data_IF_087993278521
#
_entry.id   IF_087993278521
#
_cell.length_a   1.000
_cell.length_b   1.000
_cell.length_c   1.000
_cell.angle_alpha   90.00
_cell.angle_beta   90.00
_cell.angle_gamma   90.00
#
_symmetry.space_group_name_H-M   'P 1'
#
loop_
_entity.id
_entity.type
_entity.pdbx_description
1 polymer ?
#
# COMPACT_ATOMS: atom_id res chain seq x y z
N UNK A 1 -3.62 6.86 21.66
CA UNK A 1 -4.89 7.21 21.76
C UNK A 1 -6.04 6.51 22.45
N UNK A 2 -5.72 5.32 21.87
CA UNK A 2 -7.17 4.18 22.88
C UNK A 2 -7.02 4.61 24.28
N UNK A 3 -6.37 4.86 25.34
CA UNK A 3 -6.19 5.21 26.88
C UNK A 3 -6.57 6.68 26.81
N UNK A 4 -6.73 7.32 25.73
CA UNK A 4 -7.18 8.94 26.44
C UNK A 4 -8.63 9.35 26.87
N UNK A 5 -9.40 8.16 25.72
CA UNK A 5 -10.60 8.41 25.65
C UNK A 5 -11.20 7.32 27.21
N UNK A 6 -10.62 6.57 27.90
CA UNK A 6 -10.88 5.87 29.16
C UNK A 6 -11.72 4.81 29.01
N UNK A 7 -11.87 3.67 29.95
CA UNK A 7 -12.58 2.49 29.51
C UNK A 7 -12.53 1.42 28.73
N UNK A 8 -10.64 1.74 28.45
CA UNK A 8 -10.26 0.89 27.39
C UNK A 8 -10.28 -1.05 28.21
N UNK A 9 -10.57 -0.76 29.38
CA UNK A 9 -10.38 -2.53 30.26
C UNK A 9 -11.41 -3.35 29.55
N UNK A 10 -11.23 -4.67 29.57
CA UNK A 10 -12.39 -5.36 28.24
C UNK A 10 -12.34 -5.45 27.09
N UNK A 11 -11.39 -3.99 26.22
CA UNK A 11 -11.10 -3.97 24.86
C UNK A 11 -9.81 -4.13 24.40
N UNK A 12 -8.58 -3.32 25.44
CA UNK A 12 -7.26 -3.66 25.04
C UNK A 12 -7.13 -4.59 26.57
N UNK A 13 -6.60 -5.52 26.55
CA UNK A 13 -5.82 -6.91 27.14
C UNK A 13 -4.22 -6.70 27.72
N UNK A 14 -3.90 -5.95 26.47
CA UNK A 14 -2.21 -5.92 26.52
C UNK A 14 -1.57 -4.53 25.78
N UNK A 15 -0.59 -3.73 26.10
CA UNK A 15 -0.07 -2.77 25.29
C UNK A 15 1.58 -3.56 25.57
N UNK A 16 2.15 -3.39 23.94
CA UNK A 16 3.75 -3.52 23.81
C UNK A 16 4.39 -2.80 23.36
N UNK A 17 5.26 -1.89 23.06
CA UNK A 17 6.16 -1.08 22.21
C UNK A 17 7.79 -1.99 22.22
N UNK A 18 8.24 -3.16 21.32
CA UNK A 18 9.16 -3.40 21.12
C UNK A 18 9.80 -2.91 20.25
N UNK A 19 10.36 -1.71 21.02
CA UNK A 19 11.04 -0.03 20.34
C UNK A 19 12.82 -0.62 19.98
N UNK A 20 13.12 -1.79 21.05
CA UNK A 20 14.48 -2.60 20.66
C UNK A 20 14.60 -3.15 19.53
N UNK A 21 15.26 -2.80 18.18
CA UNK A 21 15.50 -4.23 17.43
C UNK A 21 16.04 -5.27 17.75
N UNK A 22 16.68 -5.64 18.68
CA UNK A 22 17.12 -7.02 18.84
C UNK A 22 15.87 -7.53 19.96
N UNK A 23 15.14 -6.57 20.20
CA UNK A 23 14.54 -7.34 21.75
C UNK A 23 12.92 -7.84 20.48
N UNK A 24 12.74 -6.64 19.66
CA UNK A 24 11.52 -7.32 18.32
C UNK A 24 12.25 -8.78 17.88
N UNK A 25 12.85 -8.59 17.24
CA UNK A 25 14.03 -9.68 17.08
C UNK A 25 13.98 -11.11 18.16
N UNK A 26 14.26 -10.98 18.56
CA UNK A 26 13.46 -12.31 20.01
C UNK A 26 12.45 -12.56 20.15
N UNK A 27 11.57 -11.51 20.12
CA UNK A 27 9.88 -11.82 20.42
C UNK A 27 9.13 -12.35 18.82
N UNK A 28 9.70 -11.83 17.47
CA UNK A 28 8.77 -11.66 16.69
C UNK A 28 9.54 -12.61 15.42
N UNK A 29 10.87 -13.41 15.75
CA UNK A 29 11.85 -13.48 14.84
C UNK A 29 12.73 -12.64 13.80
N UNK A 30 14.05 -12.97 13.14
CA UNK A 30 14.66 -12.44 12.59
C UNK A 30 14.24 -12.66 10.90
N UNK A 31 14.10 -11.57 10.16
CA UNK A 31 13.82 -11.54 8.54
C UNK A 31 15.18 -11.78 8.05
N UNK A 32 15.54 -12.45 6.98
CA UNK A 32 16.37 -13.09 6.38
C UNK A 32 17.16 -11.94 5.69
N UNK A 33 16.45 -10.67 5.27
CA UNK A 33 17.51 -9.78 5.11
C UNK A 33 17.53 -8.39 5.64
N UNK A 34 17.24 -9.11 7.31
CA UNK A 34 17.36 -7.80 8.49
C UNK A 34 16.59 -7.16 8.69
N UNK A 35 15.68 -6.48 7.72
CA UNK A 35 14.62 -5.54 8.04
C UNK A 35 13.60 -5.77 9.30
N UNK A 36 13.08 -4.71 9.39
CA UNK A 36 12.53 -4.99 10.72
C UNK A 36 10.51 -4.39 10.46
N UNK A 37 10.94 -3.20 9.24
CA UNK A 37 9.76 -2.50 8.84
C UNK A 37 9.63 -3.34 7.66
N UNK A 38 8.50 -3.98 7.72
CA UNK A 38 8.11 -4.91 6.89
C UNK A 38 6.55 -5.80 6.71
N UNK A 39 6.15 -5.72 5.60
CA UNK A 39 4.85 -6.95 5.76
C UNK A 39 5.07 -8.14 6.49
N UNK A 40 5.85 -8.91 6.32
CA UNK A 40 6.19 -10.04 7.06
C UNK A 40 6.65 -10.01 8.91
N UNK A 41 7.79 -8.82 9.31
CA UNK A 41 7.11 -8.30 10.63
C UNK A 41 5.70 -7.99 11.05
N UNK A 42 5.15 -7.12 10.77
CA UNK A 42 3.70 -6.82 11.18
C UNK A 42 3.14 -7.70 11.52
N UNK A 43 2.93 -8.94 9.97
CA UNK A 43 2.10 -10.31 10.04
C UNK A 43 2.64 -11.42 11.42
N UNK A 44 3.89 -11.16 11.44
CA UNK A 44 4.45 -12.42 12.41
C UNK A 44 3.64 -11.92 13.83
N UNK A 45 4.14 -9.91 14.17
CA UNK A 45 3.51 -9.55 15.27
C UNK A 45 2.10 -9.86 15.84
N UNK A 46 1.04 -9.54 14.90
CA UNK A 46 0.25 -10.00 15.04
C UNK A 46 -0.36 -11.26 15.24
N UNK A 47 0.27 -12.00 14.35
CA UNK A 47 -0.14 -13.46 14.64
C UNK A 47 0.24 -13.99 16.09
N UNK A 48 1.43 -13.56 16.29
CA UNK A 48 2.07 -14.21 17.82
C UNK A 48 1.11 -13.38 18.96
N UNK A 49 0.71 -11.86 19.06
CA UNK A 49 -0.12 -11.48 20.10
C UNK A 49 -1.25 -12.06 19.98
N UNK A 50 -1.59 -12.46 18.68
CA UNK A 50 -3.44 -13.35 18.77
C UNK A 50 -3.18 -14.59 19.67
N UNK A 51 -1.59 -15.61 19.11
CA UNK A 51 -1.82 -16.64 20.01
C UNK A 51 -1.98 -16.15 21.42
N UNK A 52 -1.34 -15.11 22.19
CA UNK A 52 -0.89 -15.16 23.42
C UNK A 52 -2.33 -14.51 23.90
N UNK A 53 -3.38 -13.78 22.97
CA UNK A 53 -4.50 -14.04 23.53
C UNK A 53 -5.81 -15.26 23.73
N UNK A 54 -5.32 -16.11 23.25
CA UNK A 54 -5.77 -17.14 22.85
C UNK A 54 -5.08 -18.39 24.18
N UNK A 55 -4.40 -18.10 24.69
CA UNK A 55 -3.52 -19.28 25.16
C UNK A 55 -3.91 -18.53 26.66
N UNK A 56 -4.38 -17.61 27.03
CA UNK A 56 -4.69 -16.64 28.38
C UNK A 56 -6.07 -16.06 28.71
N UNK A 57 -7.17 -15.89 27.63
CA UNK A 57 -8.02 -15.93 27.96
C UNK A 57 -9.24 -16.90 27.94
N UNK A 58 -9.48 -17.53 28.13
CA UNK A 58 -10.37 -18.59 28.35
C UNK A 58 -11.52 -18.29 27.61
N UNK A 59 -11.84 -18.91 26.11
CA UNK A 59 -13.10 -19.05 25.62
C UNK A 59 -14.49 -19.51 26.46
N UNK A 60 -13.98 -20.38 26.98
CA UNK A 60 -15.34 -20.84 28.06
C UNK A 60 -15.65 -20.15 29.08
N UNK A 61 -15.13 -18.88 29.48
CA UNK A 61 -15.17 -18.04 30.46
C UNK A 61 -16.17 -16.81 29.70
N UNK A 62 -15.23 -16.48 28.49
CA UNK A 62 -15.81 -15.71 27.65
C UNK A 62 -16.18 -16.18 26.13
N UNK A 63 -16.61 -16.85 26.12
CA UNK A 63 -17.79 -17.20 24.83
C UNK A 63 -18.34 -16.25 23.42
N UNK A 64 -18.57 -15.04 24.13
CA UNK A 64 -19.40 -14.15 23.31
C UNK A 64 -17.95 -13.01 22.74
N UNK A 65 -16.86 -13.06 23.40
CA UNK A 65 -15.71 -12.12 23.35
C UNK A 65 -15.18 -12.44 21.64
N UNK A 66 -14.94 -10.77 21.14
CA UNK A 66 -14.25 -10.98 19.61
C UNK A 66 -13.11 -10.69 20.14
N UNK A 67 -12.06 -11.76 19.72
CA UNK A 67 -10.35 -11.43 19.75
C UNK A 67 -9.96 -10.22 18.73
N UNK A 68 -8.67 -9.75 18.60
CA UNK A 68 -7.84 -8.46 17.65
C UNK A 68 -6.61 -8.15 18.50
N UNK A 69 -5.77 -8.16 17.28
CA UNK A 69 -4.46 -7.48 17.74
C UNK A 69 -4.14 -6.47 16.46
N UNK A 70 -3.70 -5.63 17.11
CA UNK A 70 -3.44 -4.60 16.39
C UNK A 70 -2.15 -4.38 16.53
N UNK A 71 -0.94 -4.46 15.49
CA UNK A 71 0.49 -4.21 15.42
C UNK A 71 0.49 -2.76 14.65
N UNK A 72 1.60 -2.29 14.55
CA UNK A 72 2.45 -1.56 13.58
C UNK A 72 4.07 -1.75 13.48
N UNK A 73 4.38 -1.35 12.82
CA UNK A 73 6.69 -1.65 12.81
C UNK A 73 6.53 -0.41 11.84
N UNK A 74 7.13 0.86 12.26
CA UNK A 74 7.32 1.99 11.63
C UNK A 74 8.71 2.63 12.08
N UNK A 75 9.40 3.10 10.89
CA UNK A 75 10.40 4.44 10.83
C UNK A 75 9.41 5.44 10.93
N UNK A 76 9.88 6.39 11.85
CA UNK A 76 9.76 7.95 11.62
C UNK A 76 10.93 8.45 10.90
N UNK A 77 10.21 9.85 10.50
CA UNK A 77 11.37 10.78 10.31
C UNK A 77 12.44 10.61 11.20
N UNK A 78 13.84 11.05 10.43
CA UNK A 78 15.06 10.73 11.15
C UNK A 78 16.00 11.82 11.73
N UNK A 79 16.57 11.82 12.76
CA UNK A 79 16.72 13.43 13.08
C UNK A 79 17.52 14.32 11.62
N UNK A 80 17.78 13.59 10.98
CA UNK A 80 18.62 14.65 9.55
C UNK A 80 17.70 15.45 8.85
N UNK A 81 16.44 14.35 9.20
CA UNK A 81 15.60 14.63 7.64
C UNK A 81 15.13 14.35 6.71
N UNK A 82 16.38 13.43 6.47
CA UNK A 82 16.87 12.81 5.39
C UNK A 82 16.12 11.67 4.58
N UNK A 83 15.34 10.83 5.63
CA UNK A 83 14.55 9.79 5.17
C UNK A 83 13.26 10.04 5.50
N UNK A 84 12.52 10.16 4.66
CA UNK A 84 10.61 10.53 5.34
C UNK A 84 10.36 9.22 6.39
N UNK A 85 9.57 9.47 7.37
CA UNK A 85 9.12 8.16 7.92
C UNK A 85 8.21 7.81 7.27
N UNK A 86 7.98 5.88 7.29
CA UNK A 86 7.32 4.98 6.57
C UNK A 86 7.21 3.60 7.72
N UNK A 87 5.61 2.88 7.24
CA UNK A 87 5.75 1.42 7.89
C UNK A 87 4.47 1.10 7.21
N UNK A 88 4.36 -0.36 8.33
CA UNK A 88 3.08 -1.07 8.32
C UNK A 88 2.58 -0.83 9.34
N UNK A 89 0.95 -1.59 9.03
CA UNK A 89 -0.07 -1.22 10.21
C UNK A 89 -1.10 -1.93 9.61
N UNK A 90 -1.33 -2.78 10.87
CA UNK A 90 -2.58 -3.73 10.51
C UNK A 90 -3.02 -4.33 11.85
N UNK A 91 -4.46 -4.85 11.55
CA UNK A 91 -5.35 -5.38 12.80
C UNK A 91 -5.33 -6.93 12.10
N UNK A 92 -5.51 -8.25 13.05
CA UNK A 92 -6.09 -8.97 12.53
C UNK A 92 -7.25 -9.29 13.74
N UNK A 93 -8.60 -9.91 13.36
CA UNK A 93 -9.88 -9.59 13.75
C UNK A 93 -10.62 -10.76 13.40
N UNK A 94 -11.63 -11.20 14.97
CA UNK A 94 -12.98 -11.69 14.47
C UNK A 94 -13.77 -10.83 14.16
N UNK A 95 -14.62 -11.46 13.58
CA UNK A 95 -15.99 -10.67 13.64
C UNK A 95 -17.24 -11.30 14.07
N UNK A 96 -16.91 -12.69 14.10
CA UNK A 96 -17.83 -13.88 15.19
C UNK A 96 -16.93 -13.93 15.84
N UNK A 97 -17.73 -14.46 17.57
CA UNK A 97 -16.67 -15.58 18.58
C UNK A 97 -16.06 -17.00 18.06
N UNK A 98 -14.95 -16.86 18.02
CA UNK A 98 -14.82 -17.88 17.60
C UNK A 98 -14.11 -18.37 16.34
N UNK A 99 -14.78 -17.62 15.15
CA UNK A 99 -14.50 -17.57 13.68
C UNK A 99 -13.12 -17.62 13.30
N UNK A 100 -12.35 -17.75 12.31
CA UNK A 100 -11.22 -17.59 11.80
C UNK A 100 -11.29 -16.20 11.69
N UNK A 101 -9.76 -15.94 11.86
CA UNK A 101 -9.52 -14.13 11.50
C UNK A 101 -9.01 -13.43 10.47
N UNK A 102 -9.60 -12.13 10.26
CA UNK A 102 -9.77 -11.69 9.16
C UNK A 102 -8.37 -10.72 9.41
N UNK A 103 -7.65 -10.05 8.44
CA UNK A 103 -6.60 -9.34 8.28
C UNK A 103 -7.01 -8.14 7.40
N UNK A 104 -6.63 -6.86 7.55
CA UNK A 104 -6.41 -5.54 7.40
C UNK A 104 -5.07 -5.43 7.46
N UNK A 105 -4.35 -4.93 6.61
CA UNK A 105 -2.58 -4.74 6.37
C UNK A 105 -3.10 -3.13 5.44
N UNK A 106 -2.70 -2.06 6.28
CA UNK A 106 -1.79 -1.22 5.19
C UNK A 106 -0.20 -0.82 4.93
N UNK A 107 0.10 -0.36 3.96
CA UNK A 107 1.09 0.79 3.83
C UNK A 107 1.34 1.89 4.19
N UNK A 108 2.00 2.51 5.22
CA UNK A 108 2.34 4.23 5.55
C UNK A 108 3.05 4.95 5.47
N UNK A 109 2.85 5.98 4.69
CA UNK A 109 4.14 7.07 4.31
C UNK A 109 3.88 8.32 5.38
N UNK A 110 4.67 8.69 6.05
CA UNK A 110 4.77 9.87 6.74
C UNK A 110 5.08 11.12 6.38
N UNK A 111 4.51 12.15 6.08
CA UNK A 111 4.88 13.55 5.38
C UNK A 111 5.05 14.91 6.40
N UNK A 112 4.80 14.60 7.73
CA UNK A 112 4.85 15.46 8.61
C UNK A 112 6.27 15.40 8.95
N UNK A 113 7.04 16.71 8.93
CA UNK A 113 8.47 16.82 9.72
C UNK A 113 8.56 16.68 10.89
N UNK A 114 7.58 16.25 11.53
CA UNK A 114 8.39 15.69 13.04
C UNK A 114 7.78 14.11 13.29
N UNK A 115 8.60 13.85 14.27
CA UNK A 115 8.17 12.63 14.54
C UNK A 115 7.28 12.20 15.95
N UNK A 116 7.49 13.44 16.66
CA UNK A 116 5.95 13.61 17.35
C UNK A 116 4.78 13.30 16.86
N UNK A 117 4.44 14.27 15.76
CA UNK A 117 3.48 14.46 14.85
C UNK A 117 3.48 12.94 13.89
N UNK A 118 3.66 12.52 13.42
CA UNK A 118 3.91 10.93 12.75
C UNK A 118 3.24 10.34 13.82
N UNK A 119 3.51 10.25 15.28
CA UNK A 119 2.94 9.31 16.20
C UNK A 119 1.54 9.42 16.34
N UNK A 120 1.74 10.94 16.61
CA UNK A 120 -0.33 11.33 16.26
C UNK A 120 -0.93 11.08 15.55
N UNK A 121 -0.52 11.10 13.56
CA UNK A 121 -1.22 10.63 13.08
C UNK A 121 -1.12 8.83 13.08
N UNK A 122 0.02 8.34 13.16
CA UNK A 122 -0.11 7.02 13.02
C UNK A 122 -1.44 6.77 13.98
N UNK A 123 -1.64 6.98 15.74
CA UNK A 123 -2.12 6.60 16.92
C UNK A 123 -4.09 7.23 15.97
N UNK A 124 -4.02 7.74 15.54
CA UNK A 124 -5.68 8.53 15.17
C UNK A 124 -5.53 7.25 13.69
N UNK A 125 -4.71 6.94 12.97
CA UNK A 125 -4.86 5.94 12.02
C UNK A 125 -5.20 4.48 12.62
N UNK A 126 -4.45 4.07 13.42
CA UNK A 126 -4.50 2.95 14.20
C UNK A 126 -6.05 2.92 14.71
N UNK A 127 -6.45 3.80 16.06
CA UNK A 127 -7.97 3.97 16.17
C UNK A 127 -8.91 4.14 15.33
N UNK A 128 -9.14 4.45 13.89
CA UNK A 128 -9.43 4.13 13.05
C UNK A 128 -9.91 3.27 12.35
N UNK A 129 -8.41 2.12 12.18
CA UNK A 129 -8.59 0.58 11.71
C UNK A 129 -9.23 0.13 12.37
N UNK A 130 -9.09 0.19 13.27
CA UNK A 130 -9.66 -0.45 14.76
C UNK A 130 -11.27 -0.83 14.65
N UNK A 131 -11.72 0.48 14.39
CA UNK A 131 -13.33 1.05 14.26
C UNK A 131 -13.47 0.09 13.22
N UNK A 132 -13.19 0.77 11.97
CA UNK A 132 -13.52 0.65 10.86
C UNK A 132 -13.19 -1.01 10.50
N UNK A 133 -12.51 -1.90 11.48
CA UNK A 133 -12.46 -3.37 11.18
C UNK A 133 -13.65 -3.94 11.91
N UNK A 134 -14.03 -3.54 12.79
CA UNK A 134 -15.67 -3.79 13.63
C UNK A 134 -16.69 -3.49 12.74
N UNK A 135 -17.04 -2.20 12.57
CA UNK A 135 -18.21 -1.23 12.15
C UNK A 135 -18.13 -1.04 10.74
N UNK A 136 -17.11 -1.45 9.86
CA UNK A 136 -17.06 -1.49 8.14
C UNK A 136 -16.65 -2.32 7.63
N UNK A 137 -16.51 -3.56 8.22
CA UNK A 137 -15.59 -4.90 7.08
C UNK A 137 -16.45 -4.89 6.49
N UNK A 138 -17.64 -5.21 6.61
CA UNK A 138 -18.96 -5.56 5.18
C UNK A 138 -19.07 -4.40 4.34
N UNK A 139 -18.44 -3.25 4.33
CA UNK A 139 -18.31 -2.46 3.32
C UNK A 139 -16.73 -1.49 3.42
N UNK A 140 -15.87 -2.25 2.60
CA UNK A 140 -14.31 -2.08 2.64
C UNK A 140 -14.36 -0.72 2.03
N UNK A 141 -14.95 -0.42 0.84
CA UNK A 141 -14.70 0.94 0.23
C UNK A 141 -15.30 2.34 1.58
N UNK A 142 -16.24 1.98 2.22
CA UNK A 142 -16.51 2.76 3.03
C UNK A 142 -15.54 2.69 4.32
N UNK A 143 -15.01 1.54 4.85
CA UNK A 143 -13.75 1.33 5.61
C UNK A 143 -12.83 2.57 5.32
N UNK A 144 -12.54 2.32 3.81
CA UNK A 144 -11.16 3.42 3.30
C UNK A 144 -11.48 4.87 3.55
N UNK A 145 -12.32 4.97 3.56
CA UNK A 145 -12.87 6.80 4.27
C UNK A 145 -12.67 6.68 5.50
N UNK A 146 -13.07 6.22 6.25
CA UNK A 146 -12.72 6.24 7.64
C UNK A 146 -11.69 5.99 8.22
N UNK A 147 -10.82 5.40 7.34
CA UNK A 147 -9.22 5.20 8.08
C UNK A 147 -8.98 7.16 7.92
N UNK A 148 -9.60 7.74 7.11
CA UNK A 148 -8.76 9.41 7.76
C UNK A 148 -10.37 10.37 8.38
N UNK A 149 -10.91 9.60 9.44
CA UNK A 149 -11.40 10.50 9.96
C UNK A 149 -9.97 11.29 11.18
N UNK A 150 -10.12 12.74 11.20
CA UNK A 150 -9.38 12.90 12.19
C UNK A 150 -8.04 13.44 11.12
N UNK A 151 -7.62 12.46 9.97
CA UNK A 151 -6.35 12.64 9.06
C UNK A 151 -6.58 13.39 7.70
N UNK A 152 -5.49 13.85 7.25
CA UNK A 152 -5.43 14.47 5.89
C UNK A 152 -4.16 13.89 5.28
N UNK A 153 -4.25 13.49 4.15
CA UNK A 153 -3.62 13.30 3.50
C UNK A 153 -1.82 14.01 3.07
N UNK A 154 -2.07 15.40 3.49
CA UNK A 154 -0.70 15.94 3.80
C UNK A 154 -0.18 15.53 4.94
N UNK A 155 -0.61 14.87 6.06
CA UNK A 155 -0.02 14.40 7.32
C UNK A 155 0.53 12.87 6.67
N UNK A 156 -0.51 12.00 6.64
CA UNK A 156 -0.12 10.43 6.23
C UNK A 156 -1.05 9.86 4.80
N UNK A 157 -0.18 8.84 4.10
CA UNK A 157 -0.94 8.32 2.83
C UNK A 157 -0.88 6.60 3.32
N UNK A 158 -1.26 7.05 2.48
CA UNK A 158 -1.78 4.81 1.93
C UNK A 158 -1.51 4.52 1.13
N UNK A 159 -0.53 3.59 0.03
CA UNK A 159 -0.10 3.57 -0.63
C UNK A 159 -0.21 2.13 -1.12
N UNK A 160 -0.12 1.64 0.27
CA UNK A 160 -0.61 0.02 -0.09
C UNK A 160 -1.98 -0.48 0.77
N UNK A 161 -2.59 -1.42 0.44
CA UNK A 161 -3.99 -1.74 0.92
C UNK A 161 -4.06 -3.18 1.01
N UNK A 162 -3.85 -4.20 1.95
CA UNK A 162 -4.72 -5.50 1.54
C UNK A 162 -5.57 -6.33 2.23
N UNK A 163 -6.57 -6.65 2.35
CA UNK A 163 -7.58 -7.50 2.95
C UNK A 163 -7.75 -9.09 2.80
N UNK A 164 -7.42 -9.73 3.80
CA UNK A 164 -7.54 -11.21 4.15
C UNK A 164 -8.41 -12.07 4.60
N UNK A 165 -9.10 -12.93 4.42
CA UNK A 165 -9.70 -13.95 5.45
C UNK A 165 -11.07 -13.82 5.08
N UNK A 166 -11.90 -14.95 5.74
CA UNK A 166 -12.74 -15.11 5.37
C UNK A 166 -14.20 -14.20 5.24
N UNK A 167 -13.95 -12.71 5.82
CA UNK A 167 -14.54 -11.36 5.48
C UNK A 167 -14.91 -10.54 4.64
N UNK A 168 -13.28 -11.09 3.90
CA UNK A 168 -13.14 -10.62 2.66
C UNK A 168 -12.68 -11.18 1.44
N UNK A 169 -13.07 -12.58 1.33
CA UNK A 169 -13.10 -13.36 0.69
C UNK A 169 -13.74 -12.73 -1.03
N UNK A 170 -14.40 -11.99 -1.16
CA UNK A 170 -14.93 -11.51 -2.50
C UNK A 170 -14.21 -9.60 -2.28
N UNK A 171 -13.55 -9.54 -1.54
CA UNK A 171 -12.92 -8.37 -1.92
C UNK A 171 -11.59 -7.85 -2.89
N UNK A 172 -11.64 -7.59 -3.66
CA UNK A 172 -10.48 -8.12 -4.66
C UNK A 172 -9.85 -6.51 -4.36
N UNK A 173 -8.50 -6.79 -3.96
CA UNK A 173 -7.31 -5.90 -3.45
C UNK A 173 -7.03 -4.62 -4.74
N UNK A 174 -7.18 -5.11 -5.67
CA UNK A 174 -6.47 -4.15 -6.76
C UNK A 174 -7.68 -3.24 -6.86
N UNK A 175 -8.76 -3.44 -6.38
CA UNK A 175 -10.56 -2.84 -6.88
C UNK A 175 -9.93 -1.82 -5.48
N UNK A 176 -9.46 -1.76 -4.21
CA UNK A 176 -9.32 -0.94 -2.75
C UNK A 176 -8.25 -0.48 -3.19
N UNK A 177 -7.21 -0.67 -3.68
CA UNK A 177 -5.91 0.03 -4.07
C UNK A 177 -6.68 1.18 -4.69
N UNK A 178 -7.35 0.91 -6.40
CA UNK A 178 -7.76 1.92 -6.72
C UNK A 178 -8.38 2.59 -6.61
N UNK A 179 -9.50 2.33 -5.60
CA UNK A 179 -10.19 3.61 -4.38
C UNK A 179 -9.18 4.38 -3.76
N UNK A 180 -7.80 3.84 -3.25
CA UNK A 180 -6.73 5.18 -2.22
C UNK A 180 -6.47 6.14 -3.74
N UNK A 181 -6.42 5.72 -5.10
CA UNK A 181 -6.25 6.92 -5.86
C UNK A 181 -7.60 7.71 -5.92
N UNK A 182 -8.42 7.07 -6.54
CA UNK A 182 -9.52 7.79 -6.81
C UNK A 182 -10.41 8.50 -5.58
N UNK A 183 -9.35 8.43 -4.17
CA UNK A 183 -10.21 9.14 -3.04
C UNK A 183 -9.04 9.99 -2.84
N UNK A 184 -7.86 10.18 -3.74
CA UNK A 184 -6.75 11.35 -3.59
C UNK A 184 -6.11 11.03 -2.35
N UNK A 185 -5.80 9.48 -1.71
CA UNK A 185 -5.17 8.97 -0.51
C UNK A 185 -3.61 8.97 -0.74
N UNK A 186 -3.69 8.42 -1.90
CA UNK A 186 -2.52 8.21 -2.88
C UNK A 186 -2.82 8.93 -4.32
N UNK A 187 -1.31 9.51 -4.68
CA UNK A 187 -1.32 9.29 -6.03
C UNK A 187 -1.08 8.19 -7.29
N UNK A 188 -0.31 7.54 -6.47
CA UNK A 188 -0.02 6.22 -7.55
C UNK A 188 0.07 5.04 -6.70
N UNK A 189 -0.54 3.98 -7.51
CA UNK A 189 -0.42 2.85 -6.80
C UNK A 189 0.03 1.64 -8.21
N UNK A 190 0.95 0.11 -7.75
CA UNK A 190 1.33 -0.55 -8.65
C UNK A 190 0.63 -2.14 -8.15
N UNK A 191 1.21 -2.72 -9.75
CA UNK A 191 0.85 -3.77 -9.82
C UNK A 191 2.14 -5.02 -10.18
N UNK A 192 2.44 -5.42 -9.95
CA UNK A 192 3.16 -6.78 -10.81
C UNK A 192 2.46 -7.57 -11.98
N UNK A 193 3.36 -7.93 -12.70
CA UNK A 193 2.67 -9.03 -13.38
C UNK A 193 1.73 -9.71 -13.38
N UNK A 194 2.01 -10.68 -11.91
CA UNK A 194 1.01 -11.59 -11.57
C UNK A 194 -0.14 -11.36 -11.11
N UNK A 195 -0.24 -9.72 -10.92
CA UNK A 195 -1.14 -8.99 -10.59
C UNK A 195 -1.82 -8.44 -8.74
N UNK A 196 -0.66 -8.77 -8.29
CA UNK A 196 -0.52 -8.51 -6.51
C UNK A 196 -0.42 -7.07 -6.85
N UNK A 197 -0.38 -5.77 -5.75
CA UNK A 197 -0.13 -4.97 -5.23
C UNK A 197 1.38 -5.40 -4.99
N UNK A 198 1.89 -4.11 -5.36
CA UNK A 198 3.18 -3.93 -5.03
C UNK A 198 3.52 -2.60 -4.65
N UNK A 199 4.50 -2.37 -3.60
CA UNK A 199 4.82 -0.74 -3.20
C UNK A 199 5.39 -0.02 -4.19
N UNK A 200 5.14 1.19 -5.10
CA UNK A 200 6.27 2.02 -5.29
C UNK A 200 7.70 1.75 -5.21
N UNK A 201 7.95 2.32 -4.00
CA UNK A 201 9.48 1.81 -3.31
C UNK A 201 10.22 1.11 -3.77
N UNK A 202 9.51 -0.51 -3.36
CA UNK A 202 9.90 -1.67 -3.96
C UNK A 202 10.30 -1.71 -5.51
N UNK A 203 9.68 -1.20 -6.10
CA UNK A 203 9.61 -1.63 -7.83
C UNK A 203 10.49 -0.50 -8.38
N UNK A 204 10.62 0.43 -7.74
CA UNK A 204 11.84 1.99 -8.02
C UNK A 204 12.56 2.15 -7.45
N UNK A 205 13.25 1.87 -6.32
CA UNK A 205 14.10 2.15 -5.41
C UNK A 205 15.22 1.86 -6.26
N UNK A 206 16.28 3.08 -6.41
CA UNK A 206 17.68 2.68 -7.74
C UNK A 206 17.49 1.74 -8.63
N UNK A 207 16.33 1.97 -9.53
CA UNK A 207 15.83 1.64 -10.99
C UNK A 207 16.29 2.57 -11.79
N UNK A 208 16.70 2.16 -13.28
CA UNK A 208 16.46 2.99 -14.37
C UNK A 208 15.15 2.72 -14.56
N UNK A 209 14.30 3.25 -14.72
CA UNK A 209 12.54 3.16 -15.30
C UNK A 209 11.97 4.37 -16.32
N UNK A 210 11.52 3.31 -17.22
CA UNK A 210 11.31 3.65 -18.82
C UNK A 210 9.35 3.37 -18.53
N UNK A 211 8.49 4.28 -18.73
CA UNK A 211 7.61 4.61 -18.80
C UNK A 211 6.80 4.64 -20.21
N UNK A 212 5.93 3.67 -20.48
CA UNK A 212 4.55 4.16 -21.53
C UNK A 212 3.52 4.23 -20.18
N UNK A 213 2.83 5.83 -21.23
CA UNK A 213 1.60 5.94 -20.72
C UNK A 213 0.16 6.13 -21.80
N UNK A 214 -1.02 5.43 -21.58
CA UNK A 214 -1.57 4.91 -22.46
C UNK A 214 -2.98 4.68 -21.42
N UNK A 215 -3.88 4.43 -22.54
CA UNK A 215 -5.48 4.29 -22.11
C UNK A 215 -5.35 2.09 -22.30
N UNK A 216 -4.50 1.68 -23.38
CA UNK A 216 -4.62 0.16 -23.11
C UNK A 216 -5.86 -0.25 -23.17
N UNK A 217 -7.00 0.30 -24.46
CA UNK A 217 -8.21 -0.66 -24.22
C UNK A 217 -8.61 -0.71 -25.72
N UNK A 218 -8.09 -1.90 -26.49
CA UNK A 218 -7.34 -2.59 -25.83
C UNK A 218 -5.70 -2.50 -25.79
N UNK A 219 -4.72 -3.33 -25.60
CA UNK A 219 -3.54 -3.14 -25.95
C UNK A 219 -3.24 -3.32 -27.83
N UNK A 220 -2.77 -2.44 -28.30
CA UNK A 220 -2.48 -2.63 -29.30
C UNK A 220 -1.00 -3.18 -29.95
N UNK A 221 -0.92 -3.46 -31.20
CA UNK A 221 0.33 -3.49 -32.15
C UNK A 221 1.33 -2.56 -32.23
N UNK A 222 0.90 -1.50 -32.35
CA UNK A 222 1.29 0.09 -31.93
C UNK A 222 1.74 0.23 -30.40
N UNK A 223 1.26 -0.10 -29.33
CA UNK A 223 1.44 0.17 -28.19
C UNK A 223 2.80 -0.76 -28.03
N UNK A 224 2.78 -1.73 -28.60
CA UNK A 224 4.04 -3.20 -28.27
C UNK A 224 5.04 -2.74 -28.77
N UNK A 225 4.80 -2.08 -30.31
CA UNK A 225 5.82 -1.43 -31.09
C UNK A 225 6.35 -0.43 -30.42
N UNK A 226 5.94 1.14 -30.09
CA UNK A 226 6.40 1.61 -29.13
C UNK A 226 6.94 1.35 -27.91
N UNK A 227 6.58 0.51 -27.05
CA UNK A 227 7.14 0.07 -26.45
C UNK A 227 8.63 -0.76 -26.13
N UNK A 228 8.90 -1.81 -27.67
CA UNK A 228 9.69 -2.37 -28.02
C UNK A 228 10.68 -1.55 -28.55
N UNK A 229 10.39 -0.27 -28.92
CA UNK A 229 11.21 0.90 -30.04
C UNK A 229 11.90 1.03 -28.60
N UNK A 230 11.06 2.07 -27.86
CA UNK A 230 11.80 2.80 -26.79
C UNK A 230 12.76 2.21 -25.69
N UNK A 231 11.95 0.67 -25.78
CA UNK A 231 13.37 -0.33 -24.34
C UNK A 231 14.12 -0.29 -25.26
N UNK A 232 14.58 -0.70 -26.47
CA UNK A 232 15.60 -0.75 -27.36
C UNK A 232 16.65 0.24 -27.17
N UNK A 233 16.15 1.70 -27.11
CA UNK A 233 16.27 3.01 -27.28
C UNK A 233 16.99 3.75 -25.94
N UNK A 234 16.10 3.18 -24.69
CA UNK A 234 16.34 3.69 -23.65
C UNK A 234 17.61 2.56 -23.32
N UNK A 235 17.73 1.33 -23.31
CA UNK A 235 19.35 0.77 -22.96
C UNK A 235 20.34 0.66 -23.88
N UNK A 236 20.06 1.79 -24.76
CA UNK A 236 21.64 2.22 -25.12
C UNK A 236 21.79 3.65 -24.66
N UNK A 237 21.07 4.27 -24.04
CA UNK A 237 21.47 5.32 -23.12
C UNK A 237 22.70 5.19 -22.41
N UNK A 238 23.63 6.28 -22.13
CA UNK A 238 24.66 6.31 -21.35
C UNK A 238 23.88 6.05 -20.01
N UNK A 239 24.58 5.11 -18.87
CA UNK A 239 24.58 5.25 -17.68
C UNK A 239 22.87 4.42 -17.22
N UNK A 240 22.16 3.70 -18.36
CA UNK A 240 21.30 3.15 -18.40
C UNK A 240 21.89 1.44 -17.76
N UNK A 241 21.72 0.77 -16.70
CA UNK A 241 21.59 -0.57 -16.71
C UNK A 241 20.42 -1.27 -16.70
N UNK A 242 20.91 -2.29 -17.82
CA UNK A 242 19.72 -3.08 -18.33
C UNK A 242 19.39 -4.28 -16.84
N UNK A 243 19.83 -4.40 -15.84
CA UNK A 243 19.49 -5.57 -14.79
C UNK A 243 19.16 -4.74 -13.70
N UNK A 244 19.01 -3.27 -14.27
CA UNK A 244 18.16 -2.48 -12.99
C UNK A 244 16.90 -1.50 -13.61
N UNK A 245 17.05 -1.88 -14.68
CA UNK A 245 15.80 -1.06 -15.65
C UNK A 245 14.10 -2.01 -15.07
N UNK A 246 13.23 -1.07 -15.12
CA UNK A 246 11.90 -1.56 -15.17
C UNK A 246 10.99 -0.54 -16.08
N UNK A 247 9.79 -1.50 -16.66
CA UNK A 247 9.34 -0.66 -17.53
C UNK A 247 8.03 -0.46 -16.54
N UNK A 248 7.29 0.60 -16.92
CA UNK A 248 5.76 0.50 -15.93
C UNK A 248 5.17 1.04 -17.38
N UNK A 249 4.04 0.05 -17.25
CA UNK A 249 2.63 0.63 -18.16
C UNK A 249 1.56 1.34 -17.26
N UNK A 250 1.64 2.90 -17.59
CA UNK A 250 1.23 3.53 -16.41
C UNK A 250 -0.51 3.97 -17.26
N UNK A 251 -1.74 3.84 -16.50
CA UNK A 251 -2.78 4.21 -16.84
C UNK A 251 -3.08 5.39 -16.21
N UNK A 252 -3.75 6.76 -16.30
CA UNK A 252 -4.16 7.23 -15.52
C UNK A 252 -5.46 7.40 -14.80
N UNK A 253 -6.25 8.28 -13.78
CA UNK A 253 -7.18 8.12 -13.67
C UNK A 253 -8.46 8.37 -14.65
N UNK A 254 -7.81 9.09 -15.64
CA UNK A 254 -8.50 10.04 -16.99
C UNK A 254 -8.87 9.11 -17.82
N UNK A 255 -7.65 8.61 -17.77
CA UNK A 255 -7.64 7.40 -19.26
C UNK A 255 -8.33 6.05 -18.74
N UNK A 256 -8.83 5.96 -17.49
CA UNK A 256 -9.91 4.69 -17.33
C UNK A 256 -11.25 5.38 -16.93
N UNK A 257 -11.69 6.88 -16.54
CA UNK A 257 -12.83 7.25 -16.95
C UNK A 257 -13.78 7.39 -17.96
N UNK A 258 -13.01 7.44 -19.21
CA UNK A 258 -13.40 7.88 -20.30
C UNK A 258 -14.36 8.45 -20.57
N UNK A 259 -15.65 8.74 -20.91
CA UNK A 259 -16.30 9.49 -20.81
C UNK A 259 -17.66 9.43 -19.49
N UNK A 260 -17.34 8.43 -18.38
CA UNK A 260 -17.91 8.26 -17.44
C UNK A 260 -17.25 8.25 -16.26
N UNK A 261 -18.05 7.60 -15.54
CA UNK A 261 -17.28 6.86 -13.97
C UNK A 261 -16.62 5.63 -14.46
N UNK A 262 -15.78 5.55 -13.77
CA UNK A 262 -14.63 4.32 -14.00
C UNK A 262 -15.35 3.11 -13.97
N UNK A 263 -15.19 2.36 -15.05
CA UNK A 263 -15.87 0.79 -15.01
C UNK A 263 -14.72 -0.06 -14.42
N UNK A 264 -15.09 -0.38 -13.17
CA UNK A 264 -13.87 -1.54 -12.25
C UNK A 264 -13.72 -2.70 -12.61
N UNK A 265 -14.59 -3.31 -14.17
CA UNK A 265 -14.55 -4.69 -14.78
C UNK A 265 -13.08 -4.22 -15.57
N UNK A 266 -13.91 -3.12 -16.61
CA UNK A 266 -12.83 -2.45 -17.45
C UNK A 266 -11.36 -2.34 -16.82
N UNK A 267 -11.12 -1.77 -15.63
CA UNK A 267 -10.13 -1.41 -14.99
C UNK A 267 -9.08 -2.92 -14.84
N UNK A 268 -10.01 -3.98 -14.06
CA UNK A 268 -9.25 -5.24 -14.23
C UNK A 268 -8.83 -6.31 -15.08
N UNK A 269 -9.60 -6.01 -16.47
CA UNK A 269 -9.59 -6.53 -17.36
C UNK A 269 -8.18 -6.07 -18.34
N UNK A 270 -8.13 -4.41 -17.93
CA UNK A 270 -7.21 -3.85 -18.41
C UNK A 270 -5.88 -4.05 -17.94
N UNK A 271 -5.42 -4.35 -16.30
CA UNK A 271 -4.68 -4.44 -15.71
C UNK A 271 -4.27 -5.75 -15.76
N UNK A 272 -5.06 -6.93 -16.06
CA UNK A 272 -4.66 -8.32 -16.39
C UNK A 272 -4.27 -8.47 -17.84
N UNK A 273 -4.67 -8.26 -18.27
CA UNK A 273 -4.04 -7.97 -20.26
C UNK A 273 -2.27 -7.52 -19.84
N UNK A 274 -2.77 -6.51 -19.28
CA UNK A 274 -1.04 -5.94 -19.26
C UNK A 274 0.20 -6.59 -18.36
N UNK A 275 -0.69 -7.56 -17.49
CA UNK A 275 0.05 -8.61 -16.24
C UNK A 275 0.18 -9.78 -17.53
N UNK A 276 -0.46 -10.26 -17.79
CA UNK A 276 -0.57 -11.29 -18.82
C UNK A 276 0.98 -11.18 -19.92
N UNK A 277 0.78 -9.68 -20.58
CA UNK A 277 2.37 -9.88 -21.03
C UNK A 277 3.51 -9.45 -20.22
N UNK A 278 3.91 -9.89 -19.08
CA UNK A 278 4.83 -9.60 -18.45
C UNK A 278 4.85 -8.00 -17.86
N UNK A 279 4.35 -7.01 -18.17
CA UNK A 279 4.20 -5.87 -17.62
C UNK A 279 3.70 -5.52 -16.20
N UNK A 280 4.49 -4.20 -15.56
CA UNK A 280 4.19 -4.07 -14.52
C UNK A 280 3.42 -2.48 -14.55
N UNK A 281 2.12 -2.97 -14.06
CA UNK A 281 1.27 -1.75 -14.41
C UNK A 281 0.85 -0.68 -13.07
N UNK A 282 1.18 0.52 -13.36
CA UNK A 282 1.09 1.84 -12.79
C UNK A 282 -0.29 2.61 -12.87
N UNK A 283 -1.44 2.90 -11.20
CA UNK A 283 -2.73 3.47 -12.13
C UNK A 283 -1.99 4.69 -11.15
N UNK A 284 -2.50 5.62 -12.40
CA UNK A 284 -1.95 7.19 -11.26
C UNK A 284 -2.74 8.22 -11.34
N UNK A 285 -3.09 9.52 -10.53
CA UNK A 285 -3.98 11.05 -10.93
C UNK A 285 -2.62 11.63 -11.54
N UNK A 286 -2.04 11.41 -12.44
CA UNK A 286 -0.93 12.50 -12.88
C UNK A 286 -1.71 12.45 -14.33
N UNK A 287 -1.61 14.47 -14.02
CA UNK A 287 -2.09 14.74 -15.41
C UNK A 287 -1.11 14.79 -16.08
N UNK A 288 -0.33 15.51 -16.08
CA UNK A 288 0.67 16.38 -16.96
C UNK A 288 2.04 14.85 -16.74
N UNK A 289 2.75 14.87 -17.63
CA UNK A 289 4.15 14.18 -17.36
C UNK A 289 5.40 14.32 -16.54
N UNK A 290 5.57 15.48 -16.29
CA UNK A 290 5.95 16.25 -15.39
C UNK A 290 6.45 15.71 -13.78
N UNK A 291 4.91 15.44 -13.40
CA UNK A 291 4.27 14.89 -12.00
C UNK A 291 5.04 13.47 -12.14
N UNK A 292 4.73 13.22 -13.26
CA UNK A 292 5.07 11.57 -12.95
C UNK A 292 6.97 11.22 -12.42
N UNK A 293 7.65 11.95 -13.64
CA UNK A 293 9.03 12.53 -13.21
C UNK A 293 9.43 12.85 -12.11
N UNK A 294 8.63 14.22 -11.05
CA UNK A 294 8.62 14.42 -9.67
C UNK A 294 8.55 12.65 -8.75
N UNK A 295 7.39 12.13 -9.32
CA UNK A 295 7.13 10.89 -8.77
C UNK A 295 8.32 10.34 -8.32
N UNK A 296 8.83 9.54 -9.54
CA UNK A 296 9.63 9.03 -9.53
C UNK A 296 10.96 9.20 -9.08
N UNK A 297 11.35 10.59 -9.19
CA UNK A 297 12.48 11.43 -8.46
C UNK A 297 11.90 11.32 -6.99
N UNK A 298 11.31 10.73 -6.05
CA UNK A 298 11.19 10.56 -4.60
C UNK A 298 11.59 9.10 -4.54
N UNK A 299 11.45 8.13 -5.37
CA UNK A 299 12.23 6.87 -5.45
C UNK A 299 13.63 6.41 -5.96
N UNK A 300 14.00 7.24 -7.15
CA UNK A 300 15.22 6.75 -7.60
C UNK A 300 16.21 8.04 -8.31
N UNK A 301 17.49 8.29 -8.32
CA UNK A 301 18.39 9.02 -8.99
C UNK A 301 18.81 8.58 -10.09
N UNK A 302 18.61 7.16 -10.61
CA UNK A 302 18.86 6.51 -11.71
C UNK A 302 18.02 7.45 -13.56
N UNK A 303 18.47 7.30 -14.25
CA UNK A 303 17.93 7.24 -15.65
C UNK A 303 16.04 6.83 -15.42
N UNK A 304 15.40 8.12 -16.26
CA UNK A 304 14.21 7.78 -16.40
C UNK A 304 13.40 8.68 -17.66
N UNK A 305 12.91 7.48 -18.58
CA UNK A 305 12.54 7.21 -19.62
C UNK A 305 10.91 7.80 -19.98
N UNK A 306 10.89 8.47 -20.47
CA UNK A 306 8.73 8.90 -21.35
C UNK A 306 8.64 8.33 -22.57
N UNK A 307 8.01 7.46 -23.09
CA UNK A 307 7.54 7.72 -23.99
C UNK A 307 6.11 7.84 -24.71
N UNK A 308 5.95 8.79 -25.11
CA UNK A 308 5.45 9.77 -26.17
C UNK A 308 4.46 9.64 -27.19
N UNK A 309 3.27 9.81 -27.53
CA UNK A 309 3.17 10.00 -28.94
C UNK A 309 3.56 10.75 -29.12
N UNK A 310 3.71 11.84 -31.02
CA UNK A 310 3.99 12.64 -31.14
C UNK A 310 2.86 13.86 -31.17
N UNK A 311 1.71 13.57 -31.04
CA UNK A 311 0.07 14.44 -30.82
C UNK A 311 0.65 15.02 -29.40
N UNK A 312 1.15 14.04 -28.61
CA UNK A 312 1.42 14.31 -27.02
C UNK A 312 2.98 15.19 -26.82
N UNK A 313 3.34 15.46 -27.77
CA UNK A 313 4.41 16.47 -27.86
C UNK A 313 4.60 17.63 -28.24
N UNK A 314 3.07 17.91 -28.99
CA UNK A 314 3.01 19.25 -29.53
C UNK A 314 2.18 20.13 -28.90
N UNK A 315 1.14 19.13 -27.69
CA UNK A 315 0.29 20.11 -26.91
C UNK A 315 1.10 20.62 -25.66
#
# INVERSE_FOLDING_TARGET
HFFRAGNASGTVAKTLSAYDKDFSDAIYGIEDDGRYVTEQRLTSMMRYETGLIEERISRLKHPNKLFFSYANTVATIDWAKKYKGHGWVGIRFQNEPGADYNEIVLHVQFHENNAAHQQISLGTMGVNLIYGAFYYHDNPKNLLKHLFDHLTTDKIEIDAINFTGPAFKNVDNRLMSLELVKNGITEAIMFSPDGNNVLPASILYKRNILTLRGSFRPVTKVNMAMYEKSLKLFLNEKKVDKDKTVVIFEITLSNLKGEGEIDERDFLDRADLLGSLGQTVMISNFQEYYKVVEYFGQHTKERMGLTMGVSTLKD
#
